data_IF_673095827475
#
_entry.id   IF_673095827475
#
_cell.length_a   1.000
_cell.length_b   1.000
_cell.length_c   1.000
_cell.angle_alpha   90.00
_cell.angle_beta   90.00
_cell.angle_gamma   90.00
#
_symmetry.space_group_name_H-M   'P 1'
#
loop_
_entity.id
_entity.type
_entity.pdbx_description
1 polymer ?
#
# COMPACT_ATOMS: atom_id res chain seq x y z
N UNK A 1 32.75 0.21 -26.07
CA UNK A 1 31.77 -1.13 -25.45
C UNK A 1 31.66 -0.70 -24.05
N UNK A 2 30.14 -0.87 -23.92
CA UNK A 2 29.52 -0.10 -22.84
C UNK A 2 29.89 -1.58 -21.55
N UNK A 3 29.93 -1.13 -20.61
CA UNK A 3 30.02 -2.34 -19.51
C UNK A 3 28.86 -2.38 -19.06
N UNK A 4 27.94 -3.58 -18.93
CA UNK A 4 26.71 -4.02 -18.76
C UNK A 4 27.33 -4.77 -16.79
N UNK A 5 26.79 -3.23 -15.71
CA UNK A 5 26.72 -3.12 -14.65
C UNK A 5 26.53 -4.66 -14.27
N UNK A 6 26.87 -5.37 -13.89
CA UNK A 6 26.42 -7.22 -13.29
C UNK A 6 25.23 -6.86 -12.31
N UNK A 7 24.30 -7.57 -12.17
CA UNK A 7 22.81 -8.16 -11.80
C UNK A 7 23.77 -8.14 -10.38
N UNK A 8 23.17 -7.09 -9.07
CA UNK A 8 23.81 -6.65 -7.80
C UNK A 8 22.67 -8.40 -7.60
N UNK A 9 23.05 -9.52 -6.65
CA UNK A 9 22.48 -10.00 -5.74
C UNK A 9 21.06 -9.54 -4.94
N UNK A 10 19.99 -10.10 -4.79
CA UNK A 10 18.54 -9.97 -4.98
C UNK A 10 18.82 -10.22 -3.24
N UNK A 11 19.37 -10.66 -2.63
CA UNK A 11 19.62 -11.00 -1.04
C UNK A 11 20.07 -10.10 -0.27
N UNK A 12 19.90 -8.60 -0.32
CA UNK A 12 20.32 -7.55 0.67
C UNK A 12 19.11 -6.87 1.04
N UNK A 13 18.00 -7.28 0.11
CA UNK A 13 16.73 -6.24 1.24
C UNK A 13 15.91 -7.73 1.41
N UNK A 14 15.20 -7.49 3.09
CA UNK A 14 14.74 -8.65 3.66
C UNK A 14 13.21 -8.12 2.68
N UNK A 15 12.65 -9.37 2.30
CA UNK A 15 11.13 -9.41 1.80
C UNK A 15 10.47 -9.03 2.73
N UNK A 16 9.47 -7.47 2.11
CA UNK A 16 8.43 -6.95 3.60
C UNK A 16 7.72 -8.33 3.99
N UNK A 17 7.71 -8.74 5.20
CA UNK A 17 6.95 -9.79 5.75
C UNK A 17 6.00 -9.39 6.85
N UNK A 18 5.94 -8.62 7.81
CA UNK A 18 4.79 -8.04 8.94
C UNK A 18 5.30 -6.31 8.84
N UNK A 19 4.17 -5.48 8.91
CA UNK A 19 4.13 -4.08 8.73
C UNK A 19 4.03 -3.80 10.06
N UNK A 20 3.87 -4.56 11.51
CA UNK A 20 3.55 -4.28 12.73
C UNK A 20 4.63 -5.15 13.61
N UNK A 21 5.94 -5.13 13.29
CA UNK A 21 7.08 -5.23 13.71
C UNK A 21 7.32 -3.99 14.34
N UNK A 22 6.76 -3.81 16.17
CA UNK A 22 6.96 -2.71 16.95
C UNK A 22 6.06 -2.64 18.19
N UNK A 23 5.30 -3.69 18.30
CA UNK A 23 5.11 -4.39 19.48
C UNK A 23 5.03 -5.50 20.10
N UNK A 24 6.20 -6.15 20.86
CA UNK A 24 7.12 -7.09 21.16
C UNK A 24 5.67 -8.46 21.21
N UNK A 25 5.68 -9.69 20.78
CA UNK A 25 4.41 -10.46 21.67
C UNK A 25 5.15 -10.23 23.13
N UNK A 26 3.39 -10.09 23.88
CA UNK A 26 3.64 -10.63 25.46
C UNK A 26 4.21 -12.11 25.31
N UNK A 27 5.23 -12.20 25.39
CA UNK A 27 6.00 -13.12 25.81
C UNK A 27 4.69 -14.30 26.38
N UNK A 28 4.64 -15.82 26.27
CA UNK A 28 3.61 -16.80 26.96
C UNK A 28 3.51 -16.32 28.63
N UNK A 29 2.49 -15.86 29.18
CA UNK A 29 2.80 -14.99 30.21
C UNK A 29 3.29 -16.36 31.40
N UNK A 30 4.32 -15.95 32.22
CA UNK A 30 4.76 -16.23 33.03
C UNK A 30 3.73 -15.32 34.09
N UNK A 31 3.21 -15.69 34.85
CA UNK A 31 2.31 -15.44 35.63
C UNK A 31 2.67 -14.32 36.58
N UNK A 32 1.91 -13.23 35.87
CA UNK A 32 2.39 -11.70 36.65
C UNK A 32 0.93 -11.06 36.85
N UNK A 33 0.86 -10.71 38.28
CA UNK A 33 -0.02 -10.25 39.25
C UNK A 33 -1.20 -9.07 38.63
N UNK A 34 -2.71 -9.56 38.50
CA UNK A 34 -3.37 -8.80 37.22
C UNK A 34 -3.51 -7.46 37.80
N UNK A 35 -2.94 -7.05 38.87
CA UNK A 35 -2.59 -5.52 39.22
C UNK A 35 -1.74 -4.17 37.94
N UNK A 36 -1.22 -4.73 37.14
CA UNK A 36 -0.42 -4.11 36.39
C UNK A 36 -0.53 -4.14 34.95
N UNK A 37 -1.85 -4.69 34.57
CA UNK A 37 -2.73 -4.56 32.94
C UNK A 37 -3.07 -3.77 32.55
N UNK A 38 -3.48 -2.62 33.18
CA UNK A 38 -3.90 -1.06 32.70
C UNK A 38 -3.31 -0.21 31.95
N UNK A 39 -2.76 -0.57 30.79
CA UNK A 39 -2.10 0.33 29.36
C UNK A 39 -2.41 -0.21 28.48
N UNK A 40 -3.63 -1.08 28.29
CA UNK A 40 -4.36 -1.30 27.07
C UNK A 40 -5.03 -0.43 26.88
N UNK A 41 -4.77 0.16 25.31
CA UNK A 41 -5.73 1.67 25.27
C UNK A 41 -7.01 0.64 24.89
N UNK A 42 -7.85 1.70 25.29
CA UNK A 42 -9.41 1.17 24.87
C UNK A 42 -9.64 0.68 23.81
N UNK A 43 -10.40 -0.18 23.40
CA UNK A 43 -10.27 -1.28 22.29
C UNK A 43 -11.26 -0.11 21.05
N UNK A 44 -10.23 0.24 19.91
CA UNK A 44 -10.76 1.23 19.13
C UNK A 44 -12.07 0.65 18.24
N UNK A 45 -13.18 1.46 18.81
CA UNK A 45 -14.45 0.82 17.91
C UNK A 45 -13.74 0.92 16.21
N UNK A 46 -14.44 -0.30 15.75
CA UNK A 46 -13.77 -0.46 14.20
C UNK A 46 -14.61 0.75 13.67
N UNK A 47 -15.46 1.31 13.66
CA UNK A 47 -15.84 2.33 12.65
C UNK A 47 -14.87 3.82 13.22
N UNK A 48 -13.84 4.23 14.25
CA UNK A 48 -12.81 4.95 14.64
C UNK A 48 -11.90 4.03 13.93
N UNK A 49 -11.37 2.85 13.70
CA UNK A 49 -10.48 2.44 12.91
C UNK A 49 -10.13 2.69 11.27
N UNK A 50 -11.36 2.46 10.93
CA UNK A 50 -11.88 2.52 9.74
C UNK A 50 -11.25 4.38 9.17
N UNK A 51 -11.77 5.46 10.20
CA UNK A 51 -11.56 6.51 9.97
C UNK A 51 -10.28 7.20 9.75
N UNK A 52 -9.47 6.59 10.73
CA UNK A 52 -7.84 6.18 10.48
C UNK A 52 -7.59 5.96 9.86
N UNK A 53 -8.26 4.66 9.00
CA UNK A 53 -7.49 4.04 7.70
C UNK A 53 -7.66 5.15 6.44
N UNK A 54 -8.55 6.04 6.24
CA UNK A 54 -9.56 6.93 5.21
C UNK A 54 -8.26 8.23 5.29
N UNK A 55 -8.20 8.71 7.01
CA UNK A 55 -6.78 9.58 6.96
C UNK A 55 -5.75 9.24 6.68
N UNK A 56 -5.62 8.31 6.55
CA UNK A 56 -4.01 7.89 6.15
C UNK A 56 -4.00 7.73 5.11
N UNK A 57 -4.91 7.15 4.66
CA UNK A 57 -4.54 6.84 2.48
C UNK A 57 -4.95 8.38 2.26
N UNK A 58 -5.87 9.22 3.00
CA UNK A 58 -5.66 10.81 2.20
C UNK A 58 -4.03 11.24 1.81
N UNK A 59 -3.52 11.19 3.16
CA UNK A 59 -2.18 11.49 3.11
C UNK A 59 -1.58 10.64 2.21
N UNK A 60 -1.36 9.46 1.92
CA UNK A 60 -0.53 8.33 0.95
C UNK A 60 -1.31 9.09 -0.23
N UNK A 61 -2.29 9.47 -0.35
CA UNK A 61 -3.18 9.63 -2.04
C UNK A 61 -2.42 10.59 -2.18
N UNK A 62 -2.29 12.33 -1.46
CA UNK A 62 -1.72 13.27 -1.58
C UNK A 62 -0.06 13.09 -1.75
N UNK A 63 0.39 12.83 -1.29
CA UNK A 63 1.95 12.15 -1.96
C UNK A 63 2.24 11.77 -2.49
N UNK A 64 1.81 10.46 -3.52
CA UNK A 64 1.78 10.20 -4.91
C UNK A 64 1.72 11.41 -5.57
N UNK A 65 0.57 11.84 -5.79
CA UNK A 65 0.09 12.95 -6.33
C UNK A 65 0.94 13.63 -6.67
N UNK A 66 1.54 14.28 -5.43
CA UNK A 66 2.76 15.47 -5.56
C UNK A 66 4.07 14.47 -6.28
N UNK A 67 4.29 13.51 -6.06
CA UNK A 67 5.36 12.57 -6.66
C UNK A 67 5.51 12.62 -7.71
N UNK A 68 3.80 12.00 -8.67
CA UNK A 68 3.59 12.06 -9.64
C UNK A 68 3.57 13.76 -10.68
N UNK A 69 3.38 14.48 -10.06
CA UNK A 69 3.74 15.96 -10.61
C UNK A 69 5.18 16.39 -10.47
N UNK A 70 5.88 16.00 -9.65
CA UNK A 70 7.26 15.81 -9.94
C UNK A 70 7.90 15.15 -10.96
N UNK A 71 7.51 13.59 -11.33
CA UNK A 71 7.60 13.09 -12.23
C UNK A 71 7.81 13.71 -14.01
N UNK A 72 6.77 14.64 -13.43
CA UNK A 72 6.14 15.73 -14.98
C UNK A 72 7.49 16.92 -15.06
N UNK A 73 7.08 17.46 -13.71
CA UNK A 73 7.83 18.80 -13.78
C UNK A 73 9.69 18.38 -14.46
N UNK A 74 10.34 17.86 -13.46
CA UNK A 74 10.90 17.52 -13.44
C UNK A 74 12.00 16.64 -15.11
N UNK A 75 10.82 16.78 -15.83
CA UNK A 75 11.25 15.99 -17.33
C UNK A 75 11.77 14.44 -17.19
N UNK A 76 11.48 13.81 -15.97
CA UNK A 76 12.30 12.36 -16.05
C UNK A 76 11.40 11.13 -17.09
N UNK A 77 10.00 12.06 -17.48
CA UNK A 77 9.33 11.14 -17.92
C UNK A 77 9.53 11.47 -19.42
N UNK A 78 9.29 10.73 -20.72
CA UNK A 78 9.06 11.20 -21.76
C UNK A 78 8.29 12.14 -22.52
N UNK A 79 8.32 13.27 -22.26
CA UNK A 79 7.24 14.12 -22.79
C UNK A 79 7.87 14.61 -24.57
N UNK A 80 7.25 13.50 -25.18
CA UNK A 80 7.34 13.81 -26.74
C UNK A 80 6.64 12.42 -27.62
N UNK A 81 5.93 12.39 -28.07
CA UNK A 81 5.16 11.16 -28.99
C UNK A 81 3.88 10.84 -28.41
N UNK A 82 3.23 9.71 -29.31
CA UNK A 82 1.88 9.17 -29.34
C UNK A 82 2.00 8.13 -27.80
N UNK A 83 3.31 8.25 -26.45
CA UNK A 83 2.96 8.08 -25.85
C UNK A 83 2.33 8.70 -23.98
N UNK A 84 1.03 8.86 -24.41
CA UNK A 84 -0.09 9.40 -23.18
C UNK A 84 0.24 8.66 -21.95
N UNK A 85 1.04 8.43 -21.53
CA UNK A 85 1.28 8.15 -19.70
C UNK A 85 -0.20 8.37 -19.11
N UNK A 86 -1.16 9.22 -19.15
CA UNK A 86 -1.56 9.19 -18.43
C UNK A 86 -3.26 8.65 -19.10
N UNK A 87 -2.53 7.83 -19.99
CA UNK A 87 -4.45 6.88 -21.00
C UNK A 87 -4.37 5.94 -20.18
N UNK A 88 -5.72 5.23 -19.88
CA UNK A 88 -5.87 4.76 -18.63
C UNK A 88 -6.20 3.06 -18.92
N UNK A 89 -5.49 2.57 -20.03
CA UNK A 89 -5.69 1.52 -20.72
C UNK A 89 -3.58 1.30 -20.67
N UNK A 90 -3.04 2.37 -20.42
CA UNK A 90 -1.84 1.79 -20.09
C UNK A 90 -1.52 1.33 -18.86
N UNK A 91 -1.58 0.17 -18.09
CA UNK A 91 -0.86 -0.46 -16.86
C UNK A 91 -0.27 -1.11 -16.93
N UNK A 92 0.60 -1.56 -15.70
CA UNK A 92 1.50 -2.38 -15.48
C UNK A 92 0.36 -3.53 -14.92
N UNK A 93 1.11 -5.10 -15.60
CA UNK A 93 0.57 -6.17 -14.87
C UNK A 93 0.85 -6.29 -13.30
N UNK A 94 -0.23 -6.92 -12.95
CA UNK A 94 -0.01 -7.41 -12.00
C UNK A 94 -0.46 -5.89 -10.64
N UNK A 95 -0.22 -4.69 -11.20
CA UNK A 95 -0.61 -3.29 -10.44
C UNK A 95 -2.18 -3.58 -9.92
N UNK A 96 -2.63 -3.50 -8.48
CA UNK A 96 -3.82 -3.47 -8.16
C UNK A 96 -4.77 -2.18 -8.43
N UNK A 97 -6.19 -2.86 -8.69
CA UNK A 97 -7.11 -1.72 -9.15
C UNK A 97 -7.88 -2.22 -7.57
N UNK A 98 -8.11 -0.84 -7.07
CA UNK A 98 -9.74 -0.74 -6.08
C UNK A 98 -11.11 -0.20 -6.66
N UNK A 99 -11.87 -0.80 -6.26
CA UNK A 99 -13.08 -0.87 -7.50
C UNK A 99 -13.66 0.81 -6.85
N UNK A 100 -14.33 1.14 -7.90
CA UNK A 100 -15.12 2.30 -8.47
C UNK A 100 -16.27 2.47 -7.34
N UNK A 101 -16.89 3.80 -7.11
CA UNK A 101 -18.12 4.05 -5.81
C UNK A 101 -19.11 2.58 -5.92
N UNK A 102 -19.59 2.52 -7.54
CA UNK A 102 -20.72 1.46 -7.10
C UNK A 102 -20.27 -0.29 -6.62
N UNK A 103 -18.97 -0.07 -7.28
CA UNK A 103 -18.51 -1.59 -7.11
C UNK A 103 -17.94 -1.85 -5.42
N UNK A 104 -17.77 -0.98 -4.68
CA UNK A 104 -17.08 -0.75 -3.30
C UNK A 104 -18.82 -0.93 -2.90
N UNK A 105 -19.77 -0.26 -2.85
CA UNK A 105 -21.56 -0.76 -2.27
C UNK A 105 -21.77 -1.92 -2.78
N UNK A 106 -21.60 -2.42 -3.80
CA UNK A 106 -21.70 -4.17 -4.35
C UNK A 106 -20.92 -4.97 -3.31
N UNK A 107 -19.42 -5.00 -2.80
CA UNK A 107 -18.77 -5.28 -2.15
C UNK A 107 -19.14 -5.32 -0.40
N UNK A 108 -19.65 -4.13 -0.35
CA UNK A 108 -20.08 -3.69 0.95
C UNK A 108 -21.23 -4.73 1.79
N UNK A 109 -22.02 -4.93 0.64
CA UNK A 109 -23.64 -5.24 0.39
C UNK A 109 -23.18 -6.70 0.55
N UNK A 110 -22.55 -7.07 -0.59
CA UNK A 110 -22.31 -8.70 -0.56
C UNK A 110 -20.93 -9.72 -0.15
N UNK A 111 -20.82 -8.75 0.47
CA UNK A 111 -18.91 -9.66 1.15
C UNK A 111 -19.04 -9.48 2.81
N UNK A 112 -18.11 -10.26 3.47
CA UNK A 112 -17.94 -10.43 4.44
C UNK A 112 -16.91 -8.99 5.19
N UNK A 113 -17.22 -8.81 6.12
CA UNK A 113 -15.81 -7.25 6.19
C UNK A 113 -14.71 -7.96 6.58
N UNK A 114 -14.40 -8.95 7.51
CA UNK A 114 -12.76 -9.78 7.10
C UNK A 114 -12.57 -9.79 5.71
N UNK A 115 -13.75 -10.59 5.00
CA UNK A 115 -12.58 -10.87 3.78
C UNK A 115 -12.23 -9.53 2.39
N UNK A 116 -13.55 -8.55 3.25
CA UNK A 116 -13.03 -7.20 2.34
C UNK A 116 -11.15 -6.73 2.69
N UNK A 117 -11.38 -6.62 4.10
CA UNK A 117 -10.18 -5.96 4.67
C UNK A 117 -8.81 -6.98 4.39
N UNK A 118 -9.48 -8.09 4.31
CA UNK A 118 -7.89 -9.33 3.77
C UNK A 118 -7.67 -8.87 2.09
N UNK A 119 -8.91 -8.59 1.54
CA UNK A 119 -8.76 -8.57 -0.05
C UNK A 119 -7.60 -6.90 -0.24
N UNK A 120 -7.99 -6.29 0.55
CA UNK A 120 -8.26 -4.68 0.19
C UNK A 120 -6.20 -4.79 1.04
N UNK A 121 -6.18 -5.52 2.65
CA UNK A 121 -4.51 -5.77 2.63
C UNK A 121 -3.79 -6.23 1.70
N UNK A 122 -3.88 -7.31 0.72
CA UNK A 122 -3.32 -7.90 0.00
C UNK A 122 -2.75 -6.92 -1.26
N UNK A 123 -4.32 -6.08 -1.87
CA UNK A 123 -4.31 -5.36 -2.83
C UNK A 123 -3.33 -3.77 -2.19
N UNK A 124 -2.70 -3.60 -0.91
CA UNK A 124 -1.94 -2.54 -0.37
C UNK A 124 -0.42 -3.51 -0.44
N UNK A 125 -0.76 -4.64 -0.02
CA UNK A 125 0.67 -5.17 -0.21
C UNK A 125 1.17 -5.11 -1.32
N UNK A 126 0.59 -5.59 -2.44
CA UNK A 126 1.60 -5.37 -3.84
C UNK A 126 1.88 -4.01 -4.68
N UNK A 127 0.80 -2.87 -3.76
CA UNK A 127 1.18 -1.54 -3.79
C UNK A 127 2.60 -1.21 -3.00
N UNK A 128 2.50 -1.86 -2.76
CA UNK A 128 4.24 -1.79 -1.62
C UNK A 128 5.38 -2.25 -2.39
N UNK A 129 5.21 -3.27 -3.03
CA UNK A 129 5.99 -3.77 -3.27
C UNK A 129 6.44 -2.99 -4.83
N UNK A 130 5.72 -2.24 -5.53
CA UNK A 130 5.50 -1.42 -6.70
C UNK A 130 6.36 -0.16 -5.87
N UNK A 131 6.44 0.44 -4.93
CA UNK A 131 6.93 1.63 -4.37
C UNK A 131 8.17 1.24 -4.17
N UNK A 132 8.49 -0.08 -3.21
CA UNK A 132 10.14 -0.55 -2.84
C UNK A 132 10.99 -0.51 -4.72
N UNK A 133 10.02 -0.89 -5.42
CA UNK A 133 10.81 -0.88 -6.54
C UNK A 133 11.36 0.39 -7.01
N UNK A 134 10.39 1.49 -7.19
CA UNK A 134 10.51 2.65 -7.58
C UNK A 134 11.64 3.80 -6.14
N UNK A 135 11.72 2.93 -5.17
CA UNK A 135 12.95 3.33 -4.16
C UNK A 135 14.15 2.65 -4.56
N UNK A 136 14.27 1.40 -4.70
CA UNK A 136 15.17 0.94 -4.99
C UNK A 136 16.18 1.49 -6.57
N UNK A 137 15.32 1.81 -7.77
CA UNK A 137 16.04 2.58 -8.79
C UNK A 137 15.97 3.91 -8.08
N UNK A 138 15.71 4.67 -7.51
CA UNK A 138 16.10 5.99 -7.00
C UNK A 138 17.57 6.35 -6.32
N UNK A 139 17.82 4.93 -5.42
CA UNK A 139 19.00 5.10 -4.70
C UNK A 139 19.83 4.27 -5.17
N UNK A 140 19.49 3.08 -6.54
CA UNK A 140 20.63 2.46 -7.19
C UNK A 140 21.15 3.56 -8.84
N UNK A 141 19.98 4.35 -9.34
CA UNK A 141 20.71 4.78 -10.27
C UNK A 141 20.34 6.07 -10.62
N UNK A 142 19.44 6.59 -9.59
CA UNK A 142 19.51 7.72 -9.71
C UNK A 142 20.16 9.12 -8.62
N UNK A 143 19.62 10.31 -8.93
CA UNK A 143 20.29 11.00 -7.72
C UNK A 143 19.88 11.02 -6.19
N UNK A 144 18.77 10.26 -5.97
CA UNK A 144 17.93 10.30 -4.85
C UNK A 144 17.04 11.50 -4.65
N UNK A 145 16.89 12.40 -5.72
CA UNK A 145 16.11 13.54 -5.20
C UNK A 145 14.66 13.22 -4.92
N UNK A 146 14.13 12.06 -5.24
CA UNK A 146 12.54 11.78 -5.21
C UNK A 146 12.83 10.45 -3.89
N UNK A 147 14.04 9.95 -3.37
CA UNK A 147 13.94 9.57 -2.31
C UNK A 147 12.96 9.55 -1.05
N UNK A 148 13.56 10.71 -0.46
CA UNK A 148 12.54 11.19 1.03
C UNK A 148 10.66 10.60 0.30
N UNK A 149 10.48 11.25 -0.55
CA UNK A 149 8.88 11.18 -0.94
C UNK A 149 8.69 9.73 -0.74
N UNK A 150 9.49 9.08 -1.47
CA UNK A 150 9.28 7.42 -1.62
C UNK A 150 9.58 6.52 -0.43
N UNK A 151 10.22 7.01 0.20
CA UNK A 151 10.31 6.55 1.92
C UNK A 151 9.26 7.16 2.56
N UNK A 152 8.58 8.47 2.35
CA UNK A 152 7.64 8.80 3.24
C UNK A 152 6.21 8.02 2.54
N UNK A 153 6.08 7.89 0.91
CA UNK A 153 5.01 7.29 0.94
C UNK A 153 5.24 5.19 1.47
N UNK A 154 6.27 5.13 1.05
CA UNK A 154 6.78 3.42 1.91
C UNK A 154 6.16 3.37 3.23
N UNK A 155 6.46 4.54 3.98
CA UNK A 155 6.23 4.59 5.96
C UNK A 155 4.45 4.30 6.03
N UNK A 156 3.52 5.43 5.34
CA UNK A 156 2.55 5.13 4.98
C UNK A 156 1.64 4.07 4.61
N UNK A 157 1.99 3.49 3.31
CA UNK A 157 1.62 2.21 3.29
C UNK A 157 2.15 0.85 4.60
N UNK A 158 3.74 1.37 4.94
CA UNK A 158 3.43 0.33 6.00
C UNK A 158 2.32 0.04 7.15
N UNK A 159 2.47 1.52 7.80
CA UNK A 159 1.10 2.18 8.73
C UNK A 159 -0.29 1.75 8.15
N UNK A 160 -0.77 2.02 6.94
CA UNK A 160 -2.15 1.68 6.40
C UNK A 160 -2.42 0.10 6.69
N UNK A 161 -1.30 -1.04 6.38
CA UNK A 161 -1.16 -2.48 6.99
C UNK A 161 -1.29 -2.75 8.39
N UNK A 162 -0.56 -1.93 8.91
CA UNK A 162 -0.50 -2.08 10.44
C UNK A 162 -1.84 -2.16 10.04
N UNK A 163 -2.81 -0.93 10.43
CA UNK A 163 -3.81 -0.60 10.83
C UNK A 163 -4.62 -1.49 10.37
N UNK A 164 -4.77 -2.05 9.30
CA UNK A 164 -5.70 -3.23 8.67
C UNK A 164 -5.52 -4.72 9.60
N UNK A 165 -3.86 -4.25 9.67
CA UNK A 165 -3.63 -6.39 10.65
C UNK A 165 -4.28 -5.98 11.97
N UNK A 166 -4.45 -5.25 12.37
CA UNK A 166 -5.18 -4.78 13.65
C UNK A 166 -6.01 -4.84 13.31
N UNK A 167 -6.98 -4.09 12.55
CA UNK A 167 -8.36 -4.53 12.39
C UNK A 167 -9.05 -6.04 12.36
N UNK A 168 -8.33 -6.81 11.10
CA UNK A 168 -8.35 -8.15 11.36
C UNK A 168 -8.16 -8.72 12.45
N UNK A 169 -7.29 -8.40 13.19
CA UNK A 169 -6.87 -9.14 14.77
C UNK A 169 -8.46 -8.82 15.70
N UNK A 170 -8.97 -7.64 15.92
CA UNK A 170 -10.25 -7.60 16.57
C UNK A 170 -11.51 -7.98 16.29
N UNK A 171 -10.97 -8.76 14.96
CA UNK A 171 -12.10 -10.02 14.28
C UNK A 171 -12.08 -11.39 14.27
N UNK A 172 -10.77 -11.44 15.40
CA UNK A 172 -10.10 -13.36 15.11
C UNK A 172 -10.06 -13.68 13.88
N UNK A 173 -9.53 -12.70 13.05
CA UNK A 173 -8.84 -13.13 11.77
C UNK A 173 -6.91 -12.67 11.65
N UNK A 174 -6.52 -13.61 11.23
CA UNK A 174 -4.83 -13.66 10.91
C UNK A 174 -4.50 -12.72 9.65
N UNK A 175 -4.02 -12.40 9.37
CA UNK A 175 -2.91 -12.13 7.58
C UNK A 175 -2.19 -13.42 7.89
N UNK A 176 -2.43 -14.42 7.07
CA UNK A 176 -1.24 -15.46 6.60
C UNK A 176 -0.28 -15.02 5.27
N UNK A 177 0.05 -15.86 5.12
CA UNK A 177 1.39 -15.86 4.08
C UNK A 177 0.49 -15.83 3.05
N UNK A 178 -0.36 -15.99 2.29
CA UNK A 178 -1.45 -16.15 0.97
C UNK A 178 -2.09 -14.40 0.48
N UNK A 179 -1.91 -13.45 1.85
CA UNK A 179 -2.48 -12.40 2.25
C UNK A 179 -1.37 -11.18 2.07
N UNK A 180 -0.49 -11.73 1.95
CA UNK A 180 0.72 -10.39 1.83
C UNK A 180 1.29 -10.85 0.41
N UNK A 181 1.78 -9.70 -0.82
CA UNK A 181 2.66 -9.94 -2.40
C UNK A 181 3.88 -10.03 -1.64
N UNK A 182 4.53 -11.18 -2.38
CA UNK A 182 5.58 -11.54 -2.31
C UNK A 182 6.50 -11.12 -3.78
N UNK A 183 7.65 -10.28 -3.27
CA UNK A 183 7.91 -9.23 -4.37
C UNK A 183 8.14 -9.86 -5.93
N UNK A 184 8.63 -11.47 -5.70
CA UNK A 184 8.75 -12.07 -7.14
C UNK A 184 7.49 -12.59 -7.80
N UNK A 185 6.20 -12.86 -7.41
CA UNK A 185 4.62 -12.86 -8.04
C UNK A 185 4.05 -11.59 -8.14
N UNK A 186 4.19 -10.72 -7.47
CA UNK A 186 3.61 -9.35 -7.60
C UNK A 186 3.84 -8.59 -8.55
N UNK A 187 5.11 -8.07 -8.65
CA UNK A 187 5.82 -7.85 -9.81
C UNK A 187 6.82 -8.58 -11.09
N UNK A 188 6.08 -8.67 -12.14
CA UNK A 188 7.07 -9.20 -13.44
C UNK A 188 8.45 -8.74 -13.52
N UNK A 189 8.88 -9.57 -13.49
CA UNK A 189 10.63 -9.34 -13.69
C UNK A 189 11.35 -7.95 -14.49
N UNK A 190 10.21 -8.32 -15.65
CA UNK A 190 10.85 -7.44 -16.70
C UNK A 190 10.50 -5.72 -15.81
N UNK A 191 9.77 -5.62 -15.21
CA UNK A 191 9.73 -4.27 -14.63
C UNK A 191 10.83 -4.26 -13.28
N UNK A 192 11.48 -5.14 -13.14
CA UNK A 192 12.59 -4.99 -12.05
C UNK A 192 13.93 -4.99 -12.38
N UNK A 193 13.79 -4.79 -14.16
CA UNK A 193 15.13 -5.03 -15.13
C UNK A 193 15.13 -3.91 -16.03
N UNK A 194 14.47 -3.40 -16.13
CA UNK A 194 14.10 -2.06 -17.37
C UNK A 194 15.20 -0.97 -17.45
N UNK A 195 15.47 -0.51 -18.87
CA UNK A 195 16.19 0.59 -18.92
C UNK A 195 15.79 1.63 -17.64
N UNK A 196 16.83 2.55 -17.54
CA UNK A 196 16.60 4.31 -16.80
C UNK A 196 15.50 4.78 -17.54
N UNK A 197 15.20 4.72 -18.25
CA UNK A 197 14.25 5.59 -19.07
C UNK A 197 13.13 5.17 -18.77
N UNK A 198 13.01 3.89 -19.04
CA UNK A 198 11.32 3.30 -18.64
C UNK A 198 11.66 2.89 -17.37
N UNK A 199 12.48 2.78 -16.96
CA UNK A 199 11.96 3.10 -15.17
C UNK A 199 11.34 4.19 -14.58
N UNK A 200 11.69 5.55 -15.56
CA UNK A 200 10.91 6.57 -14.97
C UNK A 200 9.25 6.76 -15.61
N UNK A 201 8.95 6.10 -16.68
CA UNK A 201 7.51 5.97 -17.08
C UNK A 201 6.92 4.89 -16.38
N UNK A 202 7.46 4.09 -15.82
CA UNK A 202 7.04 2.64 -14.89
C UNK A 202 6.98 3.52 -13.66
N UNK A 203 7.65 4.26 -12.79
CA UNK A 203 7.54 5.30 -11.81
C UNK A 203 6.35 5.80 -11.57
N UNK A 204 6.33 6.68 -13.07
CA UNK A 204 5.17 7.81 -13.12
C UNK A 204 4.15 6.83 -13.18
N UNK A 205 4.00 5.90 -13.79
CA UNK A 205 2.31 4.57 -13.75
C UNK A 205 2.26 4.27 -12.40
N UNK A 206 3.26 3.99 -11.50
CA UNK A 206 2.74 3.54 -10.15
C UNK A 206 2.67 4.48 -9.70
N UNK A 207 2.83 5.67 -9.21
CA UNK A 207 2.34 6.93 -8.82
C UNK A 207 0.94 6.94 -9.17
N UNK A 208 0.61 7.74 -10.65
CA UNK A 208 -0.48 7.37 -11.12
C UNK A 208 -1.78 6.32 -10.64
N UNK A 209 -1.30 5.65 -11.08
CA UNK A 209 -2.03 4.39 -10.71
C UNK A 209 -2.67 3.49 -8.95
N UNK A 210 -1.42 4.38 -8.70
CA UNK A 210 -1.59 4.48 -6.84
C UNK A 210 -2.30 5.75 -6.34
N UNK A 211 -2.40 6.60 -7.20
CA UNK A 211 -3.51 7.97 -6.38
C UNK A 211 -4.73 7.10 -6.88
N UNK A 212 -5.16 6.98 -8.00
CA UNK A 212 -6.45 6.32 -8.27
C UNK A 212 -7.17 5.53 -7.38
N UNK A 213 -5.88 3.98 -7.08
CA UNK A 213 -6.33 3.10 -6.04
C UNK A 213 -6.28 3.63 -4.47
N UNK A 214 -5.88 4.86 -4.19
CA UNK A 214 -6.13 5.49 -2.94
C UNK A 214 -7.46 6.32 -2.77
N UNK A 215 -7.74 7.28 -3.64
CA UNK A 215 -8.70 7.48 -4.13
C UNK A 215 -10.23 6.68 -3.88
N UNK A 216 -10.43 5.37 -4.20
CA UNK A 216 -11.21 4.31 -4.71
C UNK A 216 -11.21 3.85 -3.19
N UNK A 217 -10.59 3.50 -2.46
CA UNK A 217 -10.36 3.18 -0.97
C UNK A 217 -10.73 4.01 -0.50
N UNK A 218 -10.47 5.33 -0.49
CA UNK A 218 -10.89 6.28 0.58
C UNK A 218 -12.78 6.40 0.72
N UNK A 219 -12.98 6.53 -1.20
CA UNK A 219 -14.69 6.35 -0.91
C UNK A 219 -15.11 5.24 -0.71
N UNK A 220 -14.50 3.72 -0.63
CA UNK A 220 -14.90 2.49 0.06
C UNK A 220 -15.32 2.56 1.66
N UNK A 221 -13.92 3.18 2.10
CA UNK A 221 -13.73 3.46 3.71
C UNK A 221 -14.84 4.06 4.07
N UNK A 222 -14.50 5.05 3.60
CA UNK A 222 -15.76 6.00 4.23
C UNK A 222 -16.94 5.74 3.80
N UNK A 223 -17.78 4.79 2.77
CA UNK A 223 -18.68 4.32 2.65
C UNK A 223 -19.24 2.85 3.83
N UNK A 224 -17.68 2.51 4.02
CA UNK A 224 -18.15 1.03 4.64
C UNK A 224 -18.06 1.70 6.31
N UNK A 225 -17.54 3.07 6.78
CA UNK A 225 -17.80 3.41 7.84
C UNK A 225 -19.10 3.62 8.23
N UNK A 226 -19.75 4.70 7.11
CA UNK A 226 -21.02 4.69 8.01
C UNK A 226 -22.09 3.76 7.72
N UNK A 227 -21.89 2.77 6.64
CA UNK A 227 -22.67 1.53 6.81
C UNK A 227 -22.67 0.84 8.46
N UNK A 228 -21.48 1.07 8.84
CA UNK A 228 -21.03 0.40 10.24
C UNK A 228 -21.78 1.38 11.71
N UNK A 229 -21.83 2.23 11.25
CA UNK A 229 -22.43 3.50 12.13
C UNK A 229 -23.97 3.09 12.45
N UNK A 230 -24.21 3.25 11.04
CA UNK A 230 -25.98 3.43 11.12
C UNK A 230 -26.58 1.83 11.28
N UNK A 231 -26.02 1.07 10.85
CA UNK A 231 -26.11 -0.45 11.42
C UNK A 231 -26.06 -0.78 12.81
N UNK A 232 -25.27 -0.14 13.89
CA UNK A 232 -24.82 0.07 14.93
C UNK A 232 -26.09 0.54 15.65
N UNK A 233 -27.12 1.40 15.28
CA UNK A 233 -28.14 2.61 16.14
C UNK A 233 -29.47 1.59 15.77
N UNK A 234 -29.46 0.67 15.20
CA UNK A 234 -30.77 0.04 14.59
C UNK A 234 -31.08 -1.29 16.01
N UNK A 235 -30.35 -1.68 16.46
CA UNK A 235 -30.23 -2.70 17.91
C UNK A 235 -30.97 -2.23 19.03
#
# INVERSE_FOLDING_TARGET
>A
MASFGSPVPTSRYEEWRDPCVGTPRQAPMAELPDFLRNDTPPPQSLPQTLGELVNQMKEARDKVQELKQNYTTSGRISQGGCNNLDAPYIKLDGFPSAPAFRGAMRMISEMNLTDILLTDYQKLSVVMVFIEQARWDEEAFESSYFLPALNAIYRNIKSLLCVLSNALRTRNAEVSEEHYARREFAMNQRYRTMSRSDNHDRDYIIMRDSYKFFSNLILKYTALKDFLSTSDQAV
#
